data_IF_227154795559
#
_entry.id   IF_227154795559
#
_cell.length_a   1.000
_cell.length_b   1.000
_cell.length_c   1.000
_cell.angle_alpha   90.00
_cell.angle_beta   90.00
_cell.angle_gamma   90.00
#
_symmetry.space_group_name_H-M   'P 1'
#
loop_
_entity.id
_entity.type
_entity.pdbx_description
1 polymer ?
#
# COMPACT_ATOMS: atom_id res chain seq x y z
N UNK A 1 -68.14 23.36 -40.45
CA UNK A 1 -67.34 22.22 -39.10
C UNK A 1 -66.13 21.76 -39.37
N UNK A 2 -65.12 22.51 -38.61
CA UNK A 2 -63.65 22.50 -38.79
C UNK A 2 -63.30 21.84 -37.20
N UNK A 3 -62.78 20.39 -37.25
CA UNK A 3 -62.26 19.29 -36.52
C UNK A 3 -60.76 19.44 -36.14
N UNK A 4 -60.56 20.80 -35.24
CA UNK A 4 -58.75 20.53 -35.26
C UNK A 4 -58.57 19.93 -34.42
N UNK A 5 -57.26 18.92 -34.69
CA UNK A 5 -56.65 17.68 -33.61
C UNK A 5 -55.47 18.23 -33.35
N UNK A 6 -54.98 18.05 -31.89
CA UNK A 6 -54.10 18.59 -31.40
C UNK A 6 -52.71 17.12 -31.71
N UNK A 7 -51.79 18.13 -32.22
CA UNK A 7 -50.63 17.23 -32.34
C UNK A 7 -49.74 16.91 -30.96
N UNK A 8 -49.61 15.62 -30.21
CA UNK A 8 -49.13 15.62 -29.05
C UNK A 8 -47.96 14.99 -29.70
N UNK A 9 -46.85 15.86 -29.39
CA UNK A 9 -45.47 15.85 -29.26
C UNK A 9 -44.78 15.35 -28.54
N UNK A 10 -44.59 13.77 -28.33
CA UNK A 10 -43.82 13.12 -27.66
C UNK A 10 -41.97 13.38 -27.39
N UNK A 11 -42.22 14.38 -26.47
CA UNK A 11 -40.38 14.66 -26.04
C UNK A 11 -39.62 13.25 -25.52
N UNK A 12 -39.17 12.63 -26.27
CA UNK A 12 -38.35 11.58 -25.92
C UNK A 12 -37.03 11.59 -25.01
N UNK A 13 -37.24 11.94 -23.65
CA UNK A 13 -35.79 12.44 -22.70
C UNK A 13 -34.83 11.46 -22.93
N UNK A 14 -33.49 11.71 -23.40
CA UNK A 14 -32.38 10.72 -23.40
C UNK A 14 -32.03 10.78 -22.02
N UNK A 15 -32.34 10.31 -21.07
CA UNK A 15 -30.91 9.78 -20.01
C UNK A 15 -29.93 9.16 -20.42
N UNK A 16 -29.16 10.66 -20.45
CA UNK A 16 -27.55 9.98 -20.54
C UNK A 16 -26.90 9.58 -19.11
N UNK A 17 -27.07 8.18 -19.39
CA UNK A 17 -26.62 7.45 -17.98
C UNK A 17 -25.03 7.64 -18.13
N UNK A 18 -24.47 8.85 -17.63
CA UNK A 18 -23.20 8.80 -17.20
C UNK A 18 -22.37 7.88 -16.66
N UNK A 19 -21.74 6.78 -17.44
CA UNK A 19 -20.85 5.63 -16.99
C UNK A 19 -19.85 6.74 -16.13
N UNK A 20 -19.95 7.05 -14.73
CA UNK A 20 -18.49 7.58 -14.08
C UNK A 20 -17.71 6.22 -14.23
N UNK A 21 -17.13 5.95 -14.79
CA UNK A 21 -15.39 4.99 -14.78
C UNK A 21 -15.14 6.08 -13.75
N UNK A 22 -15.24 4.58 -12.49
CA UNK A 22 -14.68 5.34 -11.18
C UNK A 22 -13.26 4.95 -11.20
N UNK A 23 -12.21 5.71 -12.08
CA UNK A 23 -11.36 5.02 -12.48
C UNK A 23 -9.87 5.44 -11.18
N UNK A 24 -9.47 4.55 -10.85
CA UNK A 24 -8.80 4.07 -9.30
C UNK A 24 -7.47 5.15 -9.38
N UNK A 25 -6.86 5.80 -8.61
CA UNK A 25 -5.76 6.76 -8.31
C UNK A 25 -4.87 6.11 -9.17
N UNK A 26 -4.06 6.62 -9.45
CA UNK A 26 -2.45 6.61 -9.75
C UNK A 26 -1.51 6.16 -9.07
N UNK A 27 -1.69 6.60 -7.47
CA UNK A 27 -0.99 6.54 -6.78
C UNK A 27 -1.99 6.53 -5.79
N UNK A 28 -1.43 5.00 -4.95
CA UNK A 28 -2.40 4.45 -3.65
C UNK A 28 -1.86 3.94 -2.60
N UNK A 29 -2.25 4.13 -1.43
CA UNK A 29 -1.72 3.39 -0.27
C UNK A 29 -2.63 2.81 0.69
N UNK A 30 -2.18 1.42 0.59
CA UNK A 30 -2.73 0.46 1.42
C UNK A 30 -2.26 -0.28 2.22
N UNK A 31 -2.57 -1.79 2.85
CA UNK A 31 -2.22 -2.62 3.86
C UNK A 31 -2.87 -3.42 4.44
N UNK A 32 -2.56 -4.48 5.33
CA UNK A 32 -3.24 -5.52 5.78
C UNK A 32 -2.72 -5.91 7.01
N UNK A 33 -3.19 -6.29 7.62
CA UNK A 33 -2.47 -7.60 9.17
C UNK A 33 -2.63 -8.58 8.53
N UNK A 34 -1.12 -9.29 8.46
CA UNK A 34 -0.81 -10.79 8.15
C UNK A 34 -0.69 -11.53 8.89
N UNK A 35 -0.20 -12.79 8.94
CA UNK A 35 0.27 -13.99 9.94
C UNK A 35 1.58 -13.62 10.87
N UNK A 36 2.50 -13.06 9.83
CA UNK A 36 3.98 -12.50 10.01
C UNK A 36 3.67 -10.99 10.77
N UNK A 37 3.06 -10.11 10.75
CA UNK A 37 3.06 -9.23 10.83
C UNK A 37 2.24 -7.91 9.93
N UNK A 38 2.18 -6.34 10.11
CA UNK A 38 1.44 -5.51 9.19
C UNK A 38 2.59 -4.91 7.86
N UNK A 39 1.71 -5.06 7.02
CA UNK A 39 1.92 -5.09 5.46
C UNK A 39 1.78 -3.98 5.30
N UNK A 40 2.50 -2.70 4.73
CA UNK A 40 2.02 -1.77 4.37
C UNK A 40 2.30 -1.09 2.90
N UNK A 41 1.75 -1.05 1.84
CA UNK A 41 2.13 -1.18 0.31
C UNK A 41 1.80 0.13 -0.10
N UNK A 42 2.79 0.82 -0.90
CA UNK A 42 2.33 2.01 -1.82
C UNK A 42 2.77 1.66 -3.41
N UNK A 43 1.76 2.08 -4.08
CA UNK A 43 1.76 1.88 -5.26
C UNK A 43 1.40 2.70 -6.21
N UNK A 44 2.29 2.94 -7.45
CA UNK A 44 1.84 4.13 -8.78
C UNK A 44 1.36 3.21 -10.08
N UNK A 45 0.65 3.56 -10.35
CA UNK A 45 0.46 2.92 -11.69
C UNK A 45 0.65 4.03 -12.82
N UNK A 46 1.49 3.71 -13.65
CA UNK A 46 1.84 5.14 -14.68
C UNK A 46 1.20 4.65 -15.95
N UNK A 47 1.07 5.69 -16.96
CA UNK A 47 0.13 5.54 -18.33
C UNK A 47 1.00 4.80 -19.22
N UNK A 48 2.38 4.51 -18.99
CA UNK A 48 3.24 3.83 -20.05
C UNK A 48 2.86 2.45 -19.83
N UNK A 49 1.99 2.06 -19.13
CA UNK A 49 1.88 0.42 -18.72
C UNK A 49 2.45 0.04 -17.24
N UNK A 50 3.63 0.61 -16.52
CA UNK A 50 4.50 0.24 -15.66
C UNK A 50 3.81 0.28 -14.60
N UNK A 51 3.95 -0.42 -13.43
CA UNK A 51 3.17 -0.42 -12.20
C UNK A 51 4.73 -0.85 -11.32
N UNK A 52 4.85 0.36 -10.23
CA UNK A 52 5.51 0.55 -8.86
C UNK A 52 5.26 0.71 -7.71
N UNK A 53 5.96 -0.32 -6.75
CA UNK A 53 5.38 -1.54 -5.85
C UNK A 53 6.32 -0.88 -4.66
N UNK A 54 6.37 -0.28 -3.24
CA UNK A 54 7.36 -0.16 -2.30
C UNK A 54 6.25 -0.92 -1.14
N UNK A 55 6.58 -1.71 -0.34
CA UNK A 55 5.74 -2.32 0.43
C UNK A 55 6.78 -2.58 1.80
N UNK A 56 6.51 -2.37 3.47
CA UNK A 56 7.22 -2.54 4.23
C UNK A 56 6.04 -3.27 5.22
N UNK A 57 6.93 -4.92 5.83
CA UNK A 57 6.80 -5.72 6.51
C UNK A 57 7.10 -5.24 8.18
N UNK A 58 6.35 -4.93 8.83
CA UNK A 58 6.37 -4.76 10.09
C UNK A 58 6.32 -6.26 10.82
N UNK A 59 6.74 -7.13 11.24
CA UNK A 59 6.88 -7.89 12.10
C UNK A 59 6.22 -8.32 13.48
N UNK A 60 5.55 -8.93 14.17
CA UNK A 60 4.96 -9.23 15.73
C UNK A 60 5.62 -9.02 16.75
N UNK A 61 6.48 -10.08 16.24
CA UNK A 61 7.45 -10.63 17.00
C UNK A 61 9.16 -10.21 17.24
N UNK A 62 9.53 -9.50 15.78
CA UNK A 62 10.66 -9.10 15.77
C UNK A 62 10.78 -7.58 15.58
N UNK A 63 12.02 -6.97 15.11
CA UNK A 63 12.46 -5.73 15.05
C UNK A 63 12.79 -5.20 13.58
N UNK A 64 12.79 -7.24 12.52
CA UNK A 64 13.95 -7.15 11.37
C UNK A 64 12.85 -6.38 10.40
N UNK A 65 12.44 -5.49 9.99
CA UNK A 65 11.79 -4.55 9.39
C UNK A 65 11.66 -4.93 7.59
N UNK A 66 11.19 -5.58 6.82
CA UNK A 66 11.55 -5.66 5.48
C UNK A 66 10.92 -4.85 4.73
N UNK A 67 11.70 -4.75 3.64
CA UNK A 67 11.03 -3.58 3.25
C UNK A 67 11.37 -4.01 1.91
N UNK A 68 10.25 -4.03 0.85
CA UNK A 68 10.62 -4.62 -1.04
C UNK A 68 10.07 -3.46 -1.72
N UNK A 69 10.98 -3.82 -2.97
CA UNK A 69 10.45 -2.86 -4.64
C UNK A 69 10.52 -3.93 -5.16
N UNK A 70 8.96 -3.87 -6.12
CA UNK A 70 8.99 -4.18 -7.02
C UNK A 70 8.35 -4.11 -8.40
N UNK A 71 8.94 -4.35 -9.32
CA UNK A 71 8.11 -3.03 -10.76
C UNK A 71 7.96 -4.21 -11.54
N UNK A 72 6.61 -3.58 -12.39
CA UNK A 72 6.10 -4.34 -13.54
C UNK A 72 6.23 -3.77 -14.75
N UNK A 73 5.93 -4.25 -16.07
CA UNK A 73 5.79 -3.36 -17.53
C UNK A 73 5.13 -4.00 -18.37
N UNK A 74 4.03 -3.62 -18.42
CA UNK A 74 2.69 -4.11 -19.44
C UNK A 74 2.26 -5.31 -18.98
N UNK A 75 2.39 -5.74 -16.97
CA UNK A 75 1.90 -6.71 -16.48
C UNK A 75 3.34 -7.80 -16.45
N UNK A 76 4.34 -7.85 -16.97
CA UNK A 76 5.31 -8.55 -16.81
C UNK A 76 6.15 -8.51 -15.49
N UNK A 77 6.75 -9.21 -14.76
CA UNK A 77 7.18 -8.54 -13.48
C UNK A 77 8.92 -8.36 -14.00
N UNK A 78 9.83 -7.02 -14.09
CA UNK A 78 10.55 -6.85 -14.32
C UNK A 78 12.17 -6.88 -13.15
N UNK A 79 11.63 -6.37 -11.94
CA UNK A 79 12.35 -5.77 -10.87
C UNK A 79 12.17 -6.36 -9.41
N UNK A 80 13.33 -7.21 -8.68
CA UNK A 80 12.81 -7.45 -7.04
C UNK A 80 14.14 -6.79 -6.77
N UNK A 81 13.77 -5.91 -5.06
CA UNK A 81 14.53 -5.49 -4.31
C UNK A 81 14.03 -5.87 -3.08
N UNK A 82 14.70 -6.67 -2.28
CA UNK A 82 13.89 -7.02 -0.80
C UNK A 82 15.08 -6.57 0.34
N UNK A 83 14.95 -5.66 1.16
CA UNK A 83 15.77 -5.40 2.13
C UNK A 83 15.57 -6.14 3.52
N UNK A 84 16.08 -6.76 4.48
CA UNK A 84 15.63 -7.09 5.40
C UNK A 84 16.39 -6.23 6.40
N UNK A 85 16.03 -5.90 7.88
CA UNK A 85 17.07 -5.00 8.71
C UNK A 85 16.47 -5.98 10.02
N UNK A 86 17.43 -5.72 10.85
CA UNK A 86 17.76 -6.52 12.01
C UNK A 86 19.27 -7.27 12.23
N UNK A 87 19.15 -8.06 13.03
CA UNK A 87 20.25 -8.56 13.42
C UNK A 87 21.39 -9.79 12.46
N UNK A 88 20.68 -10.11 11.82
CA UNK A 88 20.74 -11.09 9.88
C UNK A 88 20.04 -10.34 8.72
N UNK A 89 20.98 -9.20 8.42
CA UNK A 89 20.64 -7.82 7.68
C UNK A 89 20.45 -9.03 6.22
N UNK A 90 19.83 -9.05 5.12
CA UNK A 90 19.67 -9.25 4.15
C UNK A 90 19.54 -8.57 2.63
N UNK A 91 19.85 -8.39 1.74
CA UNK A 91 19.39 -7.79 0.46
C UNK A 91 19.69 -8.31 -0.40
N UNK A 92 18.47 -8.57 -1.69
CA UNK A 92 18.30 -9.37 -2.70
C UNK A 92 17.83 -8.18 -3.71
N UNK A 93 18.61 -8.57 -4.84
CA UNK A 93 17.71 -7.68 -6.00
C UNK A 93 17.97 -8.64 -7.18
N UNK A 94 16.70 -8.65 -7.86
CA UNK A 94 16.80 -9.41 -8.95
C UNK A 94 15.91 -9.17 -9.83
N UNK A 95 16.16 -8.90 -11.40
CA UNK A 95 15.49 -8.57 -12.92
C UNK A 95 15.42 -9.51 -13.58
N UNK A 96 14.59 -9.68 -14.12
CA UNK A 96 13.97 -9.92 -15.05
C UNK A 96 14.00 -9.63 -16.84
N UNK A 97 14.24 -10.27 -17.93
CA UNK A 97 14.35 -9.04 -19.31
C UNK A 97 12.78 -9.58 -19.55
N UNK A 98 12.60 -9.09 -21.02
CA UNK A 98 11.13 -9.21 -21.78
C UNK A 98 10.59 -10.24 -21.45
N UNK A 99 11.53 -11.30 -21.79
CA UNK A 99 11.06 -12.71 -21.64
C UNK A 99 10.33 -13.38 -20.54
N UNK A 100 10.56 -12.67 -19.11
CA UNK A 100 10.61 -12.84 -17.79
C UNK A 100 11.57 -14.16 -16.95
N UNK A 101 12.56 -14.52 -18.21
CA UNK A 101 14.28 -14.78 -17.80
C UNK A 101 14.92 -14.24 -17.24
N UNK A 102 15.45 -14.60 -15.89
CA UNK A 102 16.83 -14.28 -15.10
C UNK A 102 17.48 -13.46 -15.47
N UNK A 103 18.16 -12.11 -15.62
CA UNK A 103 19.18 -11.50 -16.53
C UNK A 103 20.03 -10.95 -15.38
N UNK A 104 19.16 -10.52 -14.10
CA UNK A 104 20.64 -10.49 -12.92
C UNK A 104 19.94 -10.99 -11.38
N UNK A 105 21.06 -11.44 -10.78
CA UNK A 105 20.69 -11.25 -9.64
C UNK A 105 22.00 -11.34 -8.47
N UNK A 106 21.85 -10.63 -7.50
CA UNK A 106 22.35 -10.48 -6.34
C UNK A 106 21.55 -10.71 -5.07
N UNK A 107 22.30 -11.08 -4.14
CA UNK A 107 21.95 -11.74 -2.53
C UNK A 107 23.11 -11.75 -1.73
N UNK A 108 23.19 -10.64 -0.56
CA UNK A 108 24.16 -10.59 0.31
C UNK A 108 23.56 -10.54 1.79
N UNK A 109 23.76 -11.73 2.63
CA UNK A 109 23.25 -12.31 3.67
C UNK A 109 24.26 -11.45 4.73
N UNK A 110 24.45 -10.78 6.02
CA UNK A 110 25.46 -10.94 6.75
C UNK A 110 27.06 -9.77 5.81
N UNK A 111 26.28 -9.41 4.80
CA UNK A 111 27.78 -8.86 4.26
C UNK A 111 28.09 -9.91 3.08
N UNK A 112 27.77 -10.67 3.08
CA UNK A 112 28.08 -12.44 2.48
C UNK A 112 27.48 -12.45 1.10
N UNK A 113 28.13 -12.88 -0.09
CA UNK A 113 27.39 -12.66 -1.65
C UNK A 113 27.01 -14.17 -1.49
N UNK A 114 25.62 -14.59 -1.72
CA UNK A 114 25.13 -16.04 -2.34
C UNK A 114 24.32 -15.77 -3.27
N UNK A 115 24.26 -17.08 -3.64
CA UNK A 115 23.22 -17.11 -4.96
C UNK A 115 22.14 -18.06 -4.75
N UNK A 116 21.12 -17.36 -5.47
CA UNK A 116 19.51 -17.79 -5.34
C UNK A 116 19.40 -18.91 -5.98
N UNK A 117 18.74 -19.85 -5.50
CA UNK A 117 18.38 -21.64 -6.08
C UNK A 117 17.12 -21.01 -7.10
N UNK A 118 16.83 -21.78 -8.11
CA UNK A 118 15.66 -21.44 -9.17
C UNK A 118 14.37 -21.66 -8.09
N UNK A 119 14.49 -22.30 -7.75
CA UNK A 119 12.58 -22.15 -6.21
C UNK A 119 12.74 -20.88 -5.80
N UNK A 120 13.78 -20.99 -5.30
CA UNK A 120 14.28 -19.77 -4.34
C UNK A 120 13.59 -18.11 -5.48
N UNK A 121 13.80 -18.13 -6.82
CA UNK A 121 13.64 -17.22 -7.48
C UNK A 121 12.16 -17.09 -7.87
N UNK A 122 11.88 -18.48 -8.08
CA UNK A 122 10.45 -19.00 -8.48
C UNK A 122 9.43 -18.57 -7.20
N UNK A 123 9.65 -18.72 -6.07
CA UNK A 123 8.97 -17.85 -5.09
C UNK A 123 9.17 -16.43 -4.49
N UNK A 124 10.35 -15.78 -5.21
CA UNK A 124 9.94 -14.29 -5.49
C UNK A 124 9.05 -13.71 -6.32
N UNK A 125 9.10 -14.68 -7.34
CA UNK A 125 8.05 -14.15 -8.55
C UNK A 125 6.71 -14.61 -8.42
N UNK A 126 6.30 -15.86 -7.06
CA UNK A 126 5.27 -15.98 -6.77
C UNK A 126 4.32 -14.95 -5.85
N UNK A 127 5.63 -14.43 -4.98
CA UNK A 127 4.83 -13.65 -3.95
C UNK A 127 4.65 -11.90 -4.59
N UNK A 128 5.58 -11.68 -5.76
CA UNK A 128 5.66 -10.56 -6.32
C UNK A 128 3.96 -10.46 -7.19
N UNK A 129 3.35 -11.46 -7.52
CA UNK A 129 2.57 -11.84 -8.03
C UNK A 129 1.14 -11.77 -7.51
N UNK A 130 1.24 -12.42 -6.24
CA UNK A 130 0.71 -12.55 -5.25
C UNK A 130 0.10 -10.70 -4.25
N UNK A 131 1.71 -9.80 -4.03
CA UNK A 131 1.39 -9.30 -3.71
C UNK A 131 0.91 -8.00 -4.91
N UNK A 132 1.25 -7.91 -5.64
CA UNK A 132 0.52 -7.02 -6.44
C UNK A 132 -0.95 -7.52 -6.93
N UNK A 133 -1.45 -8.95 -6.91
CA UNK A 133 -2.98 -9.12 -6.73
C UNK A 133 -3.45 -8.90 -5.11
N UNK A 134 -2.96 -8.72 -4.15
CA UNK A 134 -3.50 -7.92 -2.81
C UNK A 134 -3.81 -6.66 -3.37
N UNK A 135 -2.89 -5.82 -3.44
CA UNK A 135 -3.24 -4.47 -3.61
C UNK A 135 -4.00 -4.29 -4.53
N UNK A 136 -4.20 -5.08 -5.49
CA UNK A 136 -5.55 -4.50 -6.81
C UNK A 136 -6.78 -5.19 -5.81
N UNK A 137 -6.78 -5.73 -5.07
CA UNK A 137 -8.08 -6.09 -4.00
C UNK A 137 -8.07 -4.86 -3.05
N UNK A 138 -7.39 -4.79 -2.50
CA UNK A 138 -7.30 -3.96 -1.65
C UNK A 138 -7.95 -1.78 -2.61
N UNK A 139 -7.08 -2.10 -3.28
CA UNK A 139 -7.50 -0.68 -4.37
C UNK A 139 -9.42 -0.83 -4.98
N UNK A 140 -9.54 -1.58 -4.88
CA UNK A 140 -10.75 -1.97 -5.43
C UNK A 140 -11.67 -1.97 -4.47
N UNK A 141 -11.51 -2.41 -3.22
CA UNK A 141 -12.10 -2.49 -1.96
C UNK A 141 -12.09 -0.85 -1.47
N UNK A 142 -11.05 0.16 -1.69
CA UNK A 142 -11.27 1.33 -1.24
C UNK A 142 -10.42 1.40 0.21
N UNK A 143 -9.41 0.09 0.19
CA UNK A 143 -8.81 0.30 1.83
C UNK A 143 -7.90 0.99 1.47
N UNK A 144 -7.39 2.25 1.95
CA UNK A 144 -7.00 3.28 2.25
C UNK A 144 -5.67 3.36 3.46
N UNK A 145 -4.30 3.13 3.51
CA UNK A 145 -3.44 3.33 4.60
C UNK A 145 -3.19 4.93 5.01
N UNK A 146 -2.99 5.47 6.37
CA UNK A 146 -2.54 7.03 6.70
C UNK A 146 -1.69 6.38 7.72
N UNK A 147 -0.83 7.16 7.59
CA UNK A 147 0.05 7.42 8.61
C UNK A 147 0.11 8.62 9.16
N UNK A 148 1.11 9.03 10.41
CA UNK A 148 0.73 10.38 11.45
C UNK A 148 1.62 10.38 12.32
N UNK A 149 1.60 11.32 13.10
CA UNK A 149 2.45 11.88 14.55
C UNK A 149 0.92 11.87 15.24
N UNK A 150 0.96 11.24 16.30
CA UNK A 150 -0.70 11.07 17.22
C UNK A 150 -0.53 11.70 18.55
N UNK A 151 -1.34 13.10 18.62
CA UNK A 151 -1.81 13.79 19.41
C UNK A 151 -2.40 13.66 20.80
N UNK A 152 -2.07 14.12 22.05
CA UNK A 152 -2.44 13.64 23.31
C UNK A 152 -4.52 13.81 23.31
N UNK A 153 -4.56 15.46 22.52
CA UNK A 153 -5.89 15.22 22.27
C UNK A 153 -6.63 14.15 21.00
N UNK A 154 -6.29 13.12 20.65
CA UNK A 154 -6.68 12.52 19.56
C UNK A 154 -6.62 12.45 18.71
N UNK A 155 -6.33 13.46 17.79
CA UNK A 155 -5.31 14.43 16.62
C UNK A 155 -4.63 13.58 16.39
N UNK A 156 -4.45 13.42 14.67
CA UNK A 156 -2.94 13.31 13.97
C UNK A 156 -3.05 13.72 12.84
N UNK A 157 -1.74 14.57 13.14
CA UNK A 157 -0.94 14.86 11.88
C UNK A 157 -0.53 13.90 10.80
N UNK A 158 -0.87 13.70 9.77
CA UNK A 158 -0.71 12.92 8.84
C UNK A 158 0.48 13.56 7.96
N UNK A 159 0.86 12.19 7.37
CA UNK A 159 2.13 12.96 6.31
C UNK A 159 1.98 13.75 5.47
N UNK A 160 1.01 13.93 4.92
CA UNK A 160 0.94 14.82 4.11
C UNK A 160 0.50 16.33 4.70
N UNK A 161 0.63 16.24 6.10
CA UNK A 161 0.70 17.44 6.92
C UNK A 161 -0.83 18.17 7.29
N UNK A 162 -1.78 16.96 7.01
CA UNK A 162 -3.61 17.03 7.24
C UNK A 162 -3.75 16.97 8.69
N UNK A 163 -4.34 17.59 9.85
CA UNK A 163 -4.66 17.10 10.41
C UNK A 163 -6.27 16.47 10.89
N UNK A 164 -5.92 15.16 11.18
CA UNK A 164 -7.51 14.45 11.40
C UNK A 164 -7.24 13.82 12.68
N UNK A 165 -9.14 13.11 13.08
CA UNK A 165 -9.48 12.18 13.99
C UNK A 165 -9.51 11.26 13.75
N UNK A 166 -8.99 9.95 13.55
CA UNK A 166 -9.33 9.05 13.13
C UNK A 166 -10.59 8.41 14.09
N UNK A 167 -11.14 7.51 13.26
CA UNK A 167 -12.10 6.83 13.91
C UNK A 167 -11.75 5.24 14.39
N UNK A 168 -10.86 5.41 15.74
CA UNK A 168 -10.78 3.97 15.92
C UNK A 168 -11.39 3.72 17.12
N UNK A 169 -11.34 2.27 17.64
CA UNK A 169 -12.04 1.58 18.39
C UNK A 169 -11.43 1.58 20.32
N UNK A 170 -11.80 1.62 21.15
CA UNK A 170 -11.75 1.58 22.33
C UNK A 170 -10.32 0.95 22.86
N UNK A 171 -10.01 -0.56 22.58
CA UNK A 171 -9.12 -1.44 22.48
C UNK A 171 -7.98 -0.76 21.83
N UNK A 172 -7.94 0.24 20.50
CA UNK A 172 -7.04 0.86 19.52
C UNK A 172 -6.29 2.05 20.43
N UNK A 173 -7.58 3.05 20.85
CA UNK A 173 -7.21 3.90 21.76
C UNK A 173 -6.24 3.42 22.87
N UNK A 174 -6.85 2.53 23.64
CA UNK A 174 -5.81 2.26 24.65
C UNK A 174 -4.38 2.09 24.53
N UNK A 175 -4.75 0.82 23.51
CA UNK A 175 -2.96 0.80 22.98
C UNK A 175 -1.80 1.88 22.62
N UNK A 176 -2.58 2.94 22.11
CA UNK A 176 -2.07 4.34 21.60
C UNK A 176 -1.66 5.40 22.83
N UNK A 177 -2.82 4.91 24.26
CA UNK A 177 -2.33 5.26 25.31
C UNK A 177 -1.50 4.62 25.85
N UNK A 178 -1.75 3.22 26.01
CA UNK A 178 -0.45 2.83 26.74
C UNK A 178 1.03 2.68 26.46
N UNK A 179 1.24 3.23 24.52
CA UNK A 179 2.41 3.62 24.26
C UNK A 179 3.03 4.86 24.82
N UNK A 180 2.23 5.90 24.46
CA UNK A 180 1.95 7.51 25.10
C UNK A 180 2.98 7.35 26.51
N UNK A 181 2.34 6.35 27.12
CA UNK A 181 2.97 6.62 28.59
C UNK A 181 3.93 6.40 28.82
N UNK A 182 4.23 5.11 28.41
CA UNK A 182 5.61 4.46 28.55
C UNK A 182 6.71 4.78 27.23
N UNK A 183 6.42 6.48 27.10
CA UNK A 183 7.62 6.89 26.19
C UNK A 183 7.67 8.36 26.17
N UNK A 184 8.48 9.13 26.51
CA UNK A 184 8.34 10.52 26.10
C UNK A 184 8.85 10.60 24.63
N UNK A 185 9.04 9.98 23.82
CA UNK A 185 8.97 10.45 22.43
C UNK A 185 7.94 10.32 21.46
N UNK A 186 7.18 10.70 20.73
CA UNK A 186 6.54 10.86 20.06
C UNK A 186 6.14 9.93 19.48
N UNK A 187 5.06 9.49 19.53
CA UNK A 187 4.05 8.51 18.86
C UNK A 187 3.50 8.68 17.73
N UNK A 188 3.75 7.61 16.73
CA UNK A 188 3.38 7.80 15.25
C UNK A 188 2.24 6.27 15.63
N UNK A 189 1.17 6.36 14.45
CA UNK A 189 0.54 5.74 14.18
C UNK A 189 -0.06 5.33 12.79
N UNK A 190 -0.36 4.14 12.12
CA UNK A 190 -0.80 4.14 10.64
C UNK A 190 -2.09 2.90 11.46
N UNK A 191 -2.84 3.47 10.15
CA UNK A 191 -3.86 2.91 10.51
C UNK A 191 -4.89 2.59 9.18
N UNK A 192 -6.03 1.80 9.25
CA UNK A 192 -6.70 1.90 7.85
C UNK A 192 -7.80 2.24 7.90
N UNK A 193 -8.19 2.90 6.72
CA UNK A 193 -9.89 3.28 6.24
C UNK A 193 -10.17 2.66 5.07
N UNK A 194 -11.75 2.13 5.72
CA UNK A 194 -12.42 1.33 4.35
C UNK A 194 -13.81 1.77 4.68
N UNK A 195 -14.65 1.56 3.98
CA UNK A 195 -16.29 1.92 3.44
C UNK A 195 -16.48 1.22 5.06
N UNK A 196 -16.28 0.14 5.23
CA UNK A 196 -16.78 -0.51 6.54
C UNK A 196 -16.23 0.33 8.29
N UNK A 197 -15.17 0.69 7.91
CA UNK A 197 -14.55 1.28 9.23
C UNK A 197 -12.85 1.68 9.32
N UNK A 198 -12.36 1.83 9.96
CA UNK A 198 -10.94 2.16 10.33
C UNK A 198 -10.34 0.88 11.33
N UNK A 199 -9.02 0.95 10.91
CA UNK A 199 -8.40 -0.60 11.75
C UNK A 199 -7.24 0.42 11.92
N UNK A 200 -6.87 0.04 13.48
CA UNK A 200 -5.17 0.54 14.12
C UNK A 200 -4.37 -0.71 13.25
N UNK A 201 -3.37 -0.25 12.67
CA UNK A 201 -2.01 -1.14 11.96
C UNK A 201 -1.04 -1.38 13.25
N UNK A 202 -0.60 0.30 13.20
CA UNK A 202 1.10 -0.17 14.17
C UNK A 202 0.81 1.37 14.80
N UNK A 203 1.40 1.38 16.07
CA UNK A 203 1.91 2.23 16.70
C UNK A 203 3.33 2.22 17.55
N UNK A 204 4.19 2.86 17.07
CA UNK A 204 5.40 3.31 17.64
C UNK A 204 6.06 4.14 18.12
N UNK A 205 6.97 4.60 19.02
CA UNK A 205 7.85 5.80 18.80
C UNK A 205 8.99 5.97 17.75
N UNK A 206 8.28 6.08 16.98
CA UNK A 206 9.09 6.39 15.28
C UNK A 206 8.55 7.37 14.09
N UNK A 207 9.15 8.32 13.95
CA UNK A 207 8.96 8.69 12.49
C UNK A 207 8.11 8.20 11.50
N UNK A 208 7.07 7.71 10.76
CA UNK A 208 6.51 7.24 9.80
C UNK A 208 6.96 7.59 8.51
N UNK A 209 7.10 9.74 8.94
CA UNK A 209 6.38 10.23 7.77
C UNK A 209 8.26 10.39 7.25
N UNK A 210 8.98 10.59 7.94
CA UNK A 210 10.60 10.28 7.21
C UNK A 210 10.74 9.33 6.11
N UNK A 211 10.44 8.89 6.04
CA UNK A 211 10.43 7.69 4.44
C UNK A 211 8.83 7.05 4.08
N UNK A 212 8.15 7.45 4.18
CA UNK A 212 6.89 7.25 3.59
C UNK A 212 7.21 7.52 1.71
N UNK A 213 6.84 6.21 1.29
CA UNK A 213 7.21 6.76 -0.06
C UNK A 213 5.95 8.05 -0.47
N UNK A 214 6.11 8.96 -1.94
CA UNK A 214 5.27 9.57 -2.21
C UNK A 214 5.55 9.84 -3.65
N UNK A 215 4.35 10.27 -4.23
CA UNK A 215 3.84 10.40 -5.67
C UNK A 215 5.28 9.75 -6.95
N UNK A 216 5.75 11.45 -6.05
CA UNK A 216 7.33 11.59 -6.89
C UNK A 216 8.45 11.19 -6.71
N UNK A 217 8.60 10.05 -5.88
CA UNK A 217 9.78 8.66 -5.54
C UNK A 217 9.60 7.73 -6.63
N UNK A 218 8.52 6.92 -7.49
CA UNK A 218 7.85 6.48 -8.00
C UNK A 218 8.30 6.55 -9.99
#
# INVERSE_FOLDING_TARGET
LSVWRPLAALTGALLLTACSSNKLPPFTASGYVADQGVMRIWRQDNNDGSVHMLTALSPHRSRATTTSEYRWQDDELVFIEQNVQGEKPEHIKVRFDDHGELSFMQREVNGHKQQLSNEQIALYQYRATRMKATSEALRIGKVVLRQGRWHRDGTVTTCEGETFRPRLDAPSLSHIARRQSHSSLEVSIAWLEAPEGSQLLLVANQDFCSWQPKPGDF
#
